data_IF_536477739458
#
_entry.id   IF_536477739458
#
_cell.length_a   1.000
_cell.length_b   1.000
_cell.length_c   1.000
_cell.angle_alpha   90.00
_cell.angle_beta   90.00
_cell.angle_gamma   90.00
#
_symmetry.space_group_name_H-M   'P 1'
#
loop_
_entity.id
_entity.type
_entity.pdbx_description
1 polymer ?
#
# COMPACT_ATOMS: atom_id res chain seq x y z
N UNK A 1 23.85 1.09 0.37
CA UNK A 1 23.07 2.19 0.49
C UNK A 1 21.75 2.25 0.03
N UNK A 2 21.39 3.36 1.06
CA UNK A 2 20.04 3.24 1.79
C UNK A 2 19.47 4.52 0.90
N UNK A 3 18.34 4.60 0.60
CA UNK A 3 17.70 5.89 -0.23
C UNK A 3 17.48 6.93 0.69
N UNK A 4 16.39 7.63 0.69
CA UNK A 4 15.78 8.42 1.13
C UNK A 4 14.71 7.74 1.59
N UNK A 5 14.29 8.36 3.01
CA UNK A 5 12.50 7.97 3.45
C UNK A 5 11.52 8.65 2.57
N UNK A 6 11.80 9.31 2.24
CA UNK A 6 10.80 10.33 1.16
C UNK A 6 11.59 10.59 0.11
N UNK A 7 10.43 10.67 -1.29
CA UNK A 7 10.59 11.46 -2.60
C UNK A 7 9.34 12.16 -2.66
N UNK A 8 9.80 13.70 -2.87
CA UNK A 8 8.68 14.66 -2.51
C UNK A 8 7.67 14.47 -1.26
N UNK A 9 6.13 14.50 -1.25
CA UNK A 9 5.40 13.87 0.07
C UNK A 9 5.57 12.53 0.14
N UNK A 10 5.80 12.03 -0.99
CA UNK A 10 5.74 10.06 -0.52
C UNK A 10 6.52 9.49 0.08
N UNK A 11 6.19 8.63 1.18
CA UNK A 11 7.40 7.50 1.73
C UNK A 11 7.44 6.67 0.45
N UNK A 12 8.71 6.38 0.58
CA UNK A 12 9.56 5.67 -0.70
C UNK A 12 10.33 4.23 0.17
N UNK A 13 10.55 4.30 1.44
CA UNK A 13 11.23 3.64 2.35
C UNK A 13 11.04 3.64 3.76
N UNK A 14 9.90 2.48 3.66
CA UNK A 14 9.16 2.18 5.41
C UNK A 14 10.15 2.21 6.57
N UNK A 15 11.17 1.51 6.24
CA UNK A 15 12.60 0.83 6.96
C UNK A 15 13.32 2.22 7.80
N UNK A 16 13.37 3.11 7.27
CA UNK A 16 13.99 4.54 7.49
C UNK A 16 12.97 5.08 8.61
N UNK A 17 11.50 4.73 8.63
CA UNK A 17 10.67 5.27 9.49
C UNK A 17 10.66 5.08 10.91
N UNK A 18 10.98 5.92 12.05
CA UNK A 18 11.12 5.28 13.57
C UNK A 18 10.34 5.82 13.91
N UNK A 19 8.66 5.37 13.44
CA UNK A 19 7.56 5.41 13.99
C UNK A 19 6.67 4.76 15.02
N UNK A 20 6.28 4.80 16.08
CA UNK A 20 5.36 3.80 16.79
C UNK A 20 4.35 3.54 15.94
N UNK A 21 3.86 1.78 15.88
CA UNK A 21 2.79 1.36 15.40
C UNK A 21 2.23 -0.10 15.90
N UNK A 22 1.58 0.20 16.87
CA UNK A 22 1.12 -0.79 17.83
C UNK A 22 2.04 -1.10 18.42
N UNK A 23 2.35 -3.01 18.41
CA UNK A 23 3.69 -3.31 18.81
C UNK A 23 4.62 -3.47 18.08
N UNK A 24 5.01 -2.69 17.10
CA UNK A 24 5.88 -3.16 16.03
C UNK A 24 6.38 -1.60 15.66
N UNK A 25 7.14 -1.35 15.65
CA UNK A 25 7.79 0.04 14.65
C UNK A 25 7.05 0.09 13.20
N UNK A 26 6.70 0.86 12.55
CA UNK A 26 6.17 1.51 10.99
C UNK A 26 7.71 0.65 10.18
N UNK A 27 8.63 0.89 10.25
CA UNK A 27 9.84 -0.03 9.90
C UNK A 27 9.03 -1.40 10.05
N UNK A 28 8.85 -2.10 10.70
CA UNK A 28 8.38 -3.60 10.86
C UNK A 28 6.73 -3.69 9.83
N UNK A 29 5.94 -2.93 10.34
CA UNK A 29 4.79 -3.22 10.29
C UNK A 29 3.77 -2.20 9.58
N UNK A 30 4.57 -1.13 9.32
CA UNK A 30 3.89 0.52 9.04
C UNK A 30 3.12 0.43 7.45
N UNK A 31 3.59 -0.62 6.31
CA UNK A 31 3.37 -0.43 4.99
C UNK A 31 1.99 -0.43 5.01
N UNK A 32 1.08 -1.24 5.63
CA UNK A 32 -0.71 -0.87 5.68
C UNK A 32 -0.86 1.24 6.02
N UNK A 33 -0.25 1.68 6.76
CA UNK A 33 -0.62 3.29 6.78
C UNK A 33 -0.14 4.11 5.54
N UNK A 34 1.11 3.28 5.40
CA UNK A 34 2.36 4.33 4.45
C UNK A 34 1.39 4.15 3.20
N UNK A 35 0.94 2.80 2.84
CA UNK A 35 0.20 2.61 1.31
C UNK A 35 -1.09 3.82 1.49
N UNK A 36 -1.76 4.30 2.94
CA UNK A 36 -2.73 4.86 2.59
C UNK A 36 -2.38 6.19 3.29
N UNK A 37 -1.15 6.36 3.47
CA UNK A 37 -0.81 8.00 3.48
C UNK A 37 -0.53 8.18 1.83
N UNK A 38 0.47 7.68 1.30
CA UNK A 38 0.75 7.63 -0.09
C UNK A 38 -0.61 7.87 -1.03
N UNK A 39 -1.67 6.87 -1.05
CA UNK A 39 -2.97 7.23 -1.40
C UNK A 39 -3.50 7.93 -1.27
N UNK A 40 -3.36 8.92 -0.37
CA UNK A 40 -3.89 10.04 -0.19
C UNK A 40 -3.46 11.22 -1.02
N UNK A 41 -1.70 11.13 -0.60
CA UNK A 41 -0.88 11.95 -1.25
C UNK A 41 -1.66 11.98 -3.25
N UNK A 42 -1.56 10.95 -3.79
CA UNK A 42 -2.28 10.68 -4.79
C UNK A 42 -3.18 11.30 -5.21
N UNK A 43 -3.88 11.42 -4.51
CA UNK A 43 -5.44 11.64 -4.54
C UNK A 43 -5.56 13.51 -4.09
N UNK A 44 -4.10 13.90 -4.00
CA UNK A 44 -4.15 15.53 -3.65
C UNK A 44 -5.02 15.88 -2.39
N UNK A 45 -5.17 14.78 -1.60
CA UNK A 45 -5.64 15.31 0.28
C UNK A 45 -4.76 14.94 0.92
N UNK A 46 -5.20 16.31 1.64
CA UNK A 46 -4.20 16.92 2.60
C UNK A 46 -4.02 15.42 3.90
N UNK A 47 -3.16 14.96 3.84
CA UNK A 47 -2.41 13.69 4.87
C UNK A 47 -1.34 14.16 6.29
N UNK A 48 -2.15 13.88 7.08
CA UNK A 48 -1.51 14.24 8.81
C UNK A 48 -1.09 12.30 8.79
N UNK A 49 0.49 12.40 8.41
CA UNK A 49 0.85 10.90 8.93
C UNK A 49 0.49 10.41 10.37
N UNK A 50 0.96 11.18 11.46
CA UNK A 50 1.03 11.15 13.07
C UNK A 50 -1.07 10.56 12.95
N UNK A 51 -2.14 11.13 12.09
CA UNK A 51 -3.24 10.84 12.77
C UNK A 51 -3.61 10.02 11.62
N UNK A 52 -3.22 9.61 10.25
CA UNK A 52 -3.20 8.23 9.70
C UNK A 52 -2.85 7.44 10.69
N UNK A 53 -1.80 7.09 11.20
CA UNK A 53 -1.09 6.32 11.83
C UNK A 53 -1.63 5.80 12.86
N UNK A 54 -2.19 6.80 13.62
CA UNK A 54 -3.18 6.61 14.86
C UNK A 54 -4.80 6.14 14.48
N UNK A 55 -4.94 6.67 13.53
CA UNK A 55 -6.75 6.11 13.34
C UNK A 55 -6.13 4.76 13.05
N UNK A 56 -5.10 4.20 12.05
CA UNK A 56 -5.15 2.92 11.23
C UNK A 56 -4.83 1.57 12.66
N UNK A 57 -3.70 2.36 13.59
CA UNK A 57 -3.60 1.57 15.06
C UNK A 57 -4.76 1.08 15.65
N UNK A 58 -5.59 2.15 15.75
CA UNK A 58 -7.19 1.81 16.46
C UNK A 58 -7.76 0.58 15.90
N UNK A 59 -7.55 0.42 14.63
CA UNK A 59 -7.96 -0.60 13.54
C UNK A 59 -7.59 -2.06 13.78
N UNK A 60 -6.39 -2.07 14.09
CA UNK A 60 -5.86 -3.35 14.40
C UNK A 60 -6.05 -4.11 15.44
N UNK A 61 -6.30 -5.48 15.75
CA UNK A 61 -6.89 -6.31 16.38
C UNK A 61 -5.81 -6.18 17.71
N UNK A 62 -5.61 -6.58 18.59
CA UNK A 62 -4.95 -6.66 19.63
C UNK A 62 -3.74 -5.82 19.80
N UNK A 63 -4.02 -4.96 19.18
CA UNK A 63 -2.50 -3.81 18.92
C UNK A 63 -1.62 -3.91 17.77
N UNK A 64 -1.87 -4.88 17.42
CA UNK A 64 -0.95 -5.41 16.27
C UNK A 64 -0.39 -6.61 16.34
N UNK A 65 -0.86 -7.15 17.08
CA UNK A 65 -0.31 -8.66 17.44
C UNK A 65 0.13 -9.78 16.17
N UNK A 66 -0.74 -9.34 15.34
CA UNK A 66 -0.52 -9.63 13.85
C UNK A 66 -0.10 -8.24 12.97
N UNK A 67 0.79 -8.30 11.83
CA UNK A 67 1.04 -6.83 10.83
C UNK A 67 -0.20 -6.42 10.66
N UNK A 68 -0.63 -5.46 10.25
CA UNK A 68 -1.79 -4.89 9.10
C UNK A 68 -2.63 -5.65 8.38
N UNK A 69 -3.93 -6.42 8.57
CA UNK A 69 -4.44 -7.35 8.13
C UNK A 69 -4.68 -6.35 6.70
N UNK A 70 -5.07 -7.27 5.75
CA UNK A 70 -5.45 -6.69 3.94
C UNK A 70 -6.34 -5.90 4.02
N UNK A 71 -7.28 -6.36 5.05
CA UNK A 71 -8.78 -5.37 4.16
C UNK A 71 -8.84 -4.37 5.34
N UNK A 72 -7.88 -3.98 6.66
CA UNK A 72 -7.77 -2.30 7.24
C UNK A 72 -7.69 -1.18 6.25
N UNK A 73 -6.58 -0.89 5.33
CA UNK A 73 -6.57 -0.16 4.36
C UNK A 73 -7.96 0.34 3.90
N UNK A 74 -8.76 -0.76 3.69
CA UNK A 74 -10.44 -0.64 3.23
C UNK A 74 -11.31 -0.25 3.90
N UNK A 75 -11.29 -0.54 5.31
CA UNK A 75 -11.84 -0.04 6.23
C UNK A 75 -11.84 1.48 6.85
N UNK A 76 -10.47 1.88 6.55
CA UNK A 76 -10.34 3.44 7.05
C UNK A 76 -10.85 4.15 5.74
N UNK A 77 -10.96 3.86 4.46
CA UNK A 77 -11.06 4.53 3.53
C UNK A 77 -12.73 4.56 3.67
N UNK A 78 -13.25 3.67 3.77
CA UNK A 78 -14.95 3.48 4.04
C UNK A 78 -15.32 4.28 5.34
N UNK A 79 -14.53 4.40 6.30
CA UNK A 79 -14.56 5.60 7.36
C UNK A 79 -14.59 7.01 7.22
N UNK A 80 -13.78 7.22 6.31
CA UNK A 80 -13.61 8.35 6.20
C UNK A 80 -14.25 8.61 4.62
N UNK A 81 -15.19 8.17 4.50
CA UNK A 81 -16.80 8.06 3.43
C UNK A 81 -16.49 7.87 1.91
N UNK A 82 -15.15 6.99 1.57
CA UNK A 82 -14.54 6.94 0.61
C UNK A 82 -15.28 5.68 -0.29
N UNK A 83 -16.21 5.47 -1.64
CA UNK A 83 -16.21 4.48 -2.27
C UNK A 83 -15.28 3.45 -2.12
N UNK A 84 -15.30 2.28 -1.34
CA UNK A 84 -14.24 1.20 -1.58
C UNK A 84 -14.58 0.04 -2.10
N UNK A 85 -13.80 -0.57 -3.40
CA UNK A 85 -13.71 -1.86 -3.79
C UNK A 85 -12.52 -2.59 -3.59
N UNK A 86 -12.90 -4.09 -3.00
CA UNK A 86 -11.53 -5.23 -3.25
C UNK A 86 -12.16 -6.41 -4.03
N UNK A 87 -10.90 -6.16 -4.74
CA UNK A 87 -10.60 -7.18 -5.75
C UNK A 87 -9.94 -8.04 -5.45
N UNK A 88 -9.76 -9.35 -5.66
CA UNK A 88 -8.62 -10.16 -6.21
C UNK A 88 -8.26 -10.90 -7.41
N UNK A 89 -9.21 -10.21 -8.38
CA UNK A 89 -9.22 -11.01 -9.89
C UNK A 89 -8.28 -10.27 -10.73
N UNK A 90 -7.21 -10.90 -10.94
CA UNK A 90 -6.13 -9.94 -11.35
C UNK A 90 -6.27 -9.13 -13.18
N UNK A 91 -7.17 -9.72 -13.72
CA UNK A 91 -8.16 -9.20 -14.69
C UNK A 91 -8.40 -8.01 -14.31
N UNK A 92 -9.45 -8.05 -13.37
CA UNK A 92 -10.58 -6.90 -12.93
C UNK A 92 -9.58 -5.71 -12.22
N UNK A 93 -8.57 -6.31 -11.26
CA UNK A 93 -7.50 -5.44 -11.08
C UNK A 93 -6.82 -4.34 -11.75
N UNK A 94 -5.99 -5.00 -13.23
CA UNK A 94 -5.63 -4.35 -14.49
C UNK A 94 -6.32 -3.14 -14.79
N UNK A 95 -8.21 -3.57 -14.99
CA UNK A 95 -9.06 -2.92 -15.10
C UNK A 95 -9.19 -1.60 -13.98
N UNK A 96 -9.50 -2.07 -13.29
CA UNK A 96 -9.83 -1.11 -11.94
C UNK A 96 -8.72 0.07 -11.69
N UNK A 97 -7.38 0.03 -11.80
CA UNK A 97 -5.99 0.31 -11.77
C UNK A 97 -6.36 1.44 -12.98
N UNK A 98 -6.49 0.85 -14.04
CA UNK A 98 -6.55 2.26 -15.22
C UNK A 98 -7.73 3.72 -14.75
N UNK A 99 -9.13 3.07 -13.87
CA UNK A 99 -9.97 4.02 -14.03
C UNK A 99 -9.98 4.97 -12.94
N UNK A 100 -9.20 4.43 -11.94
CA UNK A 100 -9.04 5.20 -10.60
C UNK A 100 -7.86 5.99 -10.56
N UNK A 101 -7.49 7.17 -10.00
CA UNK A 101 -6.47 7.88 -9.67
C UNK A 101 -5.36 7.23 -8.98
N UNK A 102 -5.87 6.62 -8.15
CA UNK A 102 -4.71 5.90 -7.04
C UNK A 102 -5.33 4.68 -6.15
N UNK A 103 -4.87 3.27 -6.12
CA UNK A 103 -5.23 2.65 -5.96
C UNK A 103 -3.93 2.00 -4.67
N UNK A 104 -4.44 0.82 -3.38
CA UNK A 104 -3.02 -0.22 -2.22
C UNK A 104 -3.72 -1.59 -3.45
N UNK A 105 -2.26 -2.11 -3.51
CA UNK A 105 -1.98 -3.67 -3.15
C UNK A 105 -1.92 -3.67 -2.07
N UNK A 106 -2.51 -5.01 -2.03
CA UNK A 106 -1.96 -5.79 -0.36
C UNK A 106 -1.41 -7.13 -1.32
N UNK A 107 -0.33 -7.82 -0.96
CA UNK A 107 0.58 -8.99 -1.79
C UNK A 107 1.23 -9.98 -0.37
N UNK A 108 1.58 -11.04 -0.56
CA UNK A 108 2.05 -11.82 0.28
C UNK A 108 3.75 -11.77 -0.61
N UNK A 109 4.47 -11.95 0.04
CA UNK A 109 6.02 -12.29 0.08
C UNK A 109 5.99 -13.61 -0.53
N UNK A 110 6.47 -14.24 -1.76
CA UNK A 110 7.14 -15.50 -2.01
C UNK A 110 8.65 -15.63 -2.25
N UNK A 111 9.12 -16.46 -1.78
CA UNK A 111 10.67 -16.74 -1.87
C UNK A 111 10.75 -18.19 -1.89
N UNK A 112 11.39 -18.59 -3.28
CA UNK A 112 11.80 -20.19 -3.42
C UNK A 112 10.52 -20.88 -3.89
N UNK A 113 9.25 -20.04 -4.46
CA UNK A 113 8.10 -21.44 -4.69
C UNK A 113 7.38 -21.40 -3.49
N UNK A 114 7.63 -20.46 -2.32
CA UNK A 114 6.97 -21.18 -0.75
C UNK A 114 6.30 -19.77 -0.57
N UNK A 115 5.22 -19.48 0.11
CA UNK A 115 4.50 -18.80 0.29
C UNK A 115 5.05 -18.40 1.83
N UNK A 116 5.58 -16.65 2.08
CA UNK A 116 5.97 -16.73 3.31
C UNK A 116 4.47 -15.77 3.88
N UNK A 117 4.32 -15.76 5.30
CA UNK A 117 3.51 -15.29 5.48
C UNK A 117 3.55 -14.00 6.35
N UNK A 118 4.52 -13.53 5.31
CA UNK A 118 4.79 -11.92 5.18
C UNK A 118 3.99 -11.05 4.19
N UNK A 119 3.22 -10.01 4.02
CA UNK A 119 2.60 -9.11 3.42
C UNK A 119 2.86 -8.10 3.35
N UNK A 120 2.79 -7.09 2.02
CA UNK A 120 3.23 -6.02 1.51
C UNK A 120 2.26 -5.32 1.69
N UNK A 121 1.97 -3.98 1.74
CA UNK A 121 1.40 -3.06 0.82
C UNK A 121 2.06 -2.18 -0.19
N UNK A 122 1.42 -1.59 -1.37
CA UNK A 122 1.78 -1.03 -1.58
C UNK A 122 0.93 0.33 -2.27
N UNK A 123 1.13 1.41 -2.71
CA UNK A 123 0.28 2.41 -3.04
C UNK A 123 0.46 2.69 -4.70
N UNK A 124 -0.14 2.58 -5.54
CA UNK A 124 0.07 3.39 -6.70
C UNK A 124 -0.88 4.29 -7.37
N UNK A 125 -0.48 5.17 -8.45
CA UNK A 125 -0.63 6.06 -9.35
C UNK A 125 -0.86 5.08 -10.90
N UNK A 126 -1.66 5.37 -11.52
CA UNK A 126 -1.57 4.71 -12.97
C UNK A 126 -1.19 6.34 -13.67
N UNK A 127 -0.40 6.08 -14.46
CA UNK A 127 0.71 7.24 -15.85
C UNK A 127 -0.04 6.71 -16.67
N UNK A 128 0.04 8.00 -17.77
CA UNK A 128 -0.89 8.21 -19.08
C UNK A 128 -0.61 7.18 -20.33
N UNK A 129 1.10 6.63 -20.32
CA UNK A 129 1.33 5.75 -21.17
C UNK A 129 0.84 4.31 -20.38
N UNK A 130 -0.33 4.01 -19.14
CA UNK A 130 -0.75 2.47 -18.95
C UNK A 130 -0.15 1.99 -18.06
N UNK A 131 1.33 2.51 -17.62
CA UNK A 131 2.53 1.80 -16.43
C UNK A 131 1.36 2.29 -15.06
N UNK A 132 2.43 2.39 -13.89
CA UNK A 132 1.97 2.08 -12.56
C UNK A 132 2.79 3.08 -11.92
N UNK A 133 3.01 3.78 -11.73
CA UNK A 133 4.07 4.18 -10.31
C UNK A 133 3.87 3.46 -9.03
N UNK A 134 4.40 2.86 -8.55
CA UNK A 134 3.97 1.92 -7.14
C UNK A 134 4.95 2.57 -6.17
N UNK A 135 4.31 3.38 -4.88
CA UNK A 135 5.50 3.88 -3.70
C UNK A 135 5.36 2.92 -2.90
N UNK A 136 6.33 2.76 -2.45
CA UNK A 136 7.21 1.93 -1.19
C UNK A 136 7.10 0.52 -1.76
N UNK A 137 6.96 0.23 -3.21
CA UNK A 137 6.79 -1.69 -3.24
C UNK A 137 8.52 -2.38 -2.92
N UNK A 138 9.69 -1.28 -3.49
CA UNK A 138 10.68 -1.41 -3.66
C UNK A 138 11.29 -0.38 -2.50
N UNK A 139 11.71 -0.57 -1.44
CA UNK A 139 12.22 0.00 -0.22
C UNK A 139 13.10 0.98 -1.37
N UNK A 140 13.32 2.09 -0.67
CA UNK A 140 14.33 3.63 -1.34
C UNK A 140 14.28 4.00 -3.19
N UNK A 141 13.15 2.80 -3.39
CA UNK A 141 13.07 3.13 -5.30
C UNK A 141 11.78 4.48 -5.50
N UNK A 142 12.30 5.24 -5.66
CA UNK A 142 11.27 7.03 -5.77
C UNK A 142 10.83 6.74 -7.46
N UNK A 143 11.21 5.72 -7.91
CA UNK A 143 10.64 5.81 -9.25
C UNK A 143 10.26 4.36 -10.21
N UNK A 144 9.78 3.41 -8.90
CA UNK A 144 9.32 2.28 -10.03
C UNK A 144 7.78 2.09 -10.51
N UNK A 145 8.34 2.53 -11.94
CA UNK A 145 7.21 2.50 -12.71
C UNK A 145 7.39 1.52 -13.92
N UNK A 146 6.15 0.04 -13.64
CA UNK A 146 5.84 -0.74 -14.21
C UNK A 146 4.47 -1.06 -14.71
N UNK A 147 4.40 -1.97 -15.84
CA UNK A 147 2.90 -2.50 -16.17
C UNK A 147 2.16 -3.65 -14.95
N UNK A 148 1.05 -3.16 -14.46
CA UNK A 148 0.67 -4.10 -13.44
C UNK A 148 0.64 -5.21 -13.90
N UNK A 149 0.79 -5.80 -15.27
CA UNK A 149 1.32 -7.12 -15.86
C UNK A 149 2.71 -7.77 -15.42
N UNK A 150 3.79 -7.13 -15.83
CA UNK A 150 4.94 -6.75 -14.77
C UNK A 150 4.90 -7.07 -13.37
N UNK A 151 3.93 -6.29 -12.64
CA UNK A 151 4.29 -6.40 -11.14
C UNK A 151 3.89 -7.79 -10.76
N UNK A 152 2.63 -8.60 -11.41
CA UNK A 152 2.09 -9.55 -10.91
C UNK A 152 2.77 -10.93 -11.20
N UNK A 153 3.81 -10.35 -12.50
CA UNK A 153 4.99 -11.78 -12.77
C UNK A 153 6.29 -11.64 -12.01
N UNK A 154 6.52 -10.66 -11.15
CA UNK A 154 7.67 -9.70 -10.17
C UNK A 154 7.35 -10.41 -9.06
N UNK A 155 5.51 -10.50 -8.24
CA UNK A 155 4.69 -11.04 -7.41
C UNK A 155 4.36 -12.16 -8.23
N UNK A 156 4.01 -13.07 -7.61
CA UNK A 156 3.23 -14.16 -8.29
C UNK A 156 2.44 -14.75 -7.43
N UNK A 157 2.03 -13.30 -6.33
CA UNK A 157 1.48 -13.80 -4.86
C UNK A 157 -0.06 -14.32 -4.98
N UNK A 158 -0.17 -15.14 -4.31
CA UNK A 158 -1.68 -16.02 -3.80
C UNK A 158 -2.70 -15.04 -3.64
N UNK A 159 -2.77 -14.22 -3.17
CA UNK A 159 -3.68 -12.94 -2.60
C UNK A 159 -3.58 -11.96 -2.63
N UNK A 160 -4.27 -10.95 -3.38
CA UNK A 160 -4.26 -9.60 -3.65
C UNK A 160 -5.38 -9.04 -3.54
N UNK A 161 -5.23 -7.71 -3.27
CA UNK A 161 -6.45 -6.87 -2.68
C UNK A 161 -6.06 -5.33 -3.48
N UNK A 162 -7.03 -5.05 -4.25
CA UNK A 162 -7.10 -3.34 -4.79
C UNK A 162 -8.17 -2.85 -3.69
N UNK A 163 -7.61 -1.41 -2.99
CA UNK A 163 -8.57 -0.61 -2.57
C UNK A 163 -8.58 0.34 -3.94
N UNK A 164 -9.68 0.74 -4.63
CA UNK A 164 -9.99 1.83 -5.47
C UNK A 164 -10.73 2.79 -4.65
N UNK A 165 -10.42 4.10 -5.11
CA UNK A 165 -11.19 5.10 -4.41
C UNK A 165 -11.85 6.18 -5.20
N UNK A 166 -13.12 6.35 -5.19
CA UNK A 166 -13.91 7.34 -5.47
C UNK A 166 -14.48 7.92 -4.15
N UNK A 167 -14.43 9.51 -4.51
CA UNK A 167 -15.11 10.36 -3.76
C UNK A 167 -16.62 10.59 -4.65
#
# INVERSE_FOLDING_TARGET
>A
MTGPAFSGSFIVDQKQLELPYGRYGSAAAGCGWIAVYNALQILGIDADMEKIRSDMEKLLFLGGWRATPFYVPALYFRHKGFRVRLTANRSQFSRQARKYPAGILFYLYHQKGKIFPSGHFAAFAPTSDGQCHFYNDIPGMSADIRSMKQFFEDRPAFFMVLTSLER
#
